data_IF_886886912464
#
_entry.id   IF_886886912464
#
_cell.length_a   1.000
_cell.length_b   1.000
_cell.length_c   1.000
_cell.angle_alpha   90.00
_cell.angle_beta   90.00
_cell.angle_gamma   90.00
#
_symmetry.space_group_name_H-M   'P 1'
#
loop_
_entity.id
_entity.type
_entity.pdbx_description
1 polymer ?
#
# COMPACT_ATOMS: atom_id res chain seq x y z
N UNK A 1 56.66 9.68 3.76
CA UNK A 1 55.86 8.55 3.57
C UNK A 1 54.61 8.30 4.24
N UNK A 2 54.46 8.00 5.96
CA UNK A 2 53.49 8.09 6.53
C UNK A 2 52.11 9.06 6.02
N UNK A 3 52.93 10.33 6.17
CA UNK A 3 51.61 11.29 6.18
C UNK A 3 51.08 11.37 4.16
N UNK A 4 51.49 11.21 3.67
CA UNK A 4 51.10 10.58 2.35
C UNK A 4 49.96 9.29 2.15
N UNK A 5 50.51 8.43 2.65
CA UNK A 5 49.84 7.54 3.39
C UNK A 5 48.02 7.55 3.70
N UNK A 6 48.23 8.78 4.54
CA UNK A 6 46.91 8.99 5.41
C UNK A 6 46.06 9.61 4.31
N UNK A 7 46.78 10.22 3.03
CA UNK A 7 45.69 11.40 2.53
C UNK A 7 45.07 10.54 1.34
N UNK A 8 46.03 9.40 0.98
CA UNK A 8 44.93 8.24 -0.21
C UNK A 8 44.07 7.78 0.88
N UNK A 9 44.08 7.12 2.11
CA UNK A 9 42.95 6.51 2.73
C UNK A 9 41.89 7.61 2.78
N UNK A 10 42.06 9.04 3.20
CA UNK A 10 41.32 9.66 3.02
C UNK A 10 40.47 10.04 1.23
N UNK A 11 41.22 10.08 0.65
CA UNK A 11 40.74 10.38 -0.78
C UNK A 11 39.63 8.58 -1.03
N UNK A 12 40.46 7.68 -0.57
CA UNK A 12 39.34 6.31 -1.13
C UNK A 12 38.54 6.39 -0.44
N UNK A 13 37.98 7.09 0.89
CA UNK A 13 36.81 6.93 1.46
C UNK A 13 35.88 7.86 1.17
N UNK A 14 36.86 9.17 0.50
CA UNK A 14 35.58 10.13 0.00
C UNK A 14 34.97 9.92 -1.04
N UNK A 15 36.08 9.42 -2.69
CA UNK A 15 35.15 8.92 -3.45
C UNK A 15 33.87 7.32 -3.11
N UNK A 16 34.42 6.48 -2.15
CA UNK A 16 33.44 5.43 -2.12
C UNK A 16 32.37 6.33 -1.15
N UNK A 17 31.86 6.98 -1.40
CA UNK A 17 31.21 7.97 -0.38
C UNK A 17 29.94 8.64 -2.13
N UNK A 18 30.60 8.61 -3.11
CA UNK A 18 29.72 8.95 -4.04
C UNK A 18 28.77 8.31 -4.61
N UNK A 19 29.08 6.62 -4.17
CA UNK A 19 27.80 5.94 -4.54
C UNK A 19 26.06 6.20 -3.99
N UNK A 20 26.02 6.78 -3.28
CA UNK A 20 24.58 7.15 -3.00
C UNK A 20 24.29 8.48 -3.63
N UNK A 21 24.12 8.34 -4.58
CA UNK A 21 22.83 8.85 -6.24
C UNK A 21 21.44 8.57 -5.21
N UNK A 22 20.73 8.53 -4.60
CA UNK A 22 19.92 8.06 -3.63
C UNK A 22 18.70 8.18 -5.10
N UNK A 23 18.05 7.45 -5.53
CA UNK A 23 17.02 7.97 -6.67
C UNK A 23 16.11 8.16 -5.55
N UNK A 24 15.69 9.46 -5.26
CA UNK A 24 14.79 9.92 -4.92
C UNK A 24 13.43 9.78 -4.89
N UNK A 25 13.18 8.55 -4.66
CA UNK A 25 11.64 8.13 -4.57
C UNK A 25 10.93 8.83 -3.28
N UNK A 26 10.40 9.95 -4.21
CA UNK A 26 9.76 10.96 -3.14
C UNK A 26 8.57 9.77 -2.42
N UNK A 27 8.59 10.61 -0.90
CA UNK A 27 7.26 9.58 -0.38
C UNK A 27 5.76 9.76 -0.80
N UNK A 28 5.84 11.25 -0.73
CA UNK A 28 4.60 12.22 -1.54
C UNK A 28 4.90 12.57 -3.01
N UNK A 29 3.72 12.28 -3.50
CA UNK A 29 3.73 13.05 -4.75
C UNK A 29 2.70 13.51 -5.28
N UNK A 30 2.52 15.18 -6.01
CA UNK A 30 1.00 15.45 -6.03
C UNK A 30 1.12 15.45 -7.60
N UNK A 31 -0.40 15.87 -8.59
CA UNK A 31 -0.08 15.75 -9.63
C UNK A 31 -1.73 16.46 -9.77
N UNK A 32 -1.65 17.61 -10.22
CA UNK A 32 -3.03 18.12 -10.39
C UNK A 32 -3.28 18.60 -12.12
N UNK A 33 -4.19 17.89 -12.20
CA UNK A 33 -4.87 18.33 -14.04
C UNK A 33 -6.18 19.13 -13.84
N UNK A 34 -5.76 20.52 -14.20
CA UNK A 34 -7.65 21.07 -14.02
C UNK A 34 -8.02 20.98 -12.85
N UNK A 35 -9.33 20.41 -12.58
CA UNK A 35 -9.34 20.78 -10.77
C UNK A 35 -9.33 19.15 -9.87
N UNK A 36 -8.55 18.24 -11.24
CA UNK A 36 -8.40 17.63 -10.46
C UNK A 36 -6.90 17.01 -10.25
N UNK A 37 -7.08 16.68 -8.17
CA UNK A 37 -5.88 16.41 -7.80
C UNK A 37 -5.23 15.10 -7.33
N UNK A 38 -4.40 14.31 -7.59
CA UNK A 38 -3.90 13.13 -7.24
C UNK A 38 -2.54 13.05 -6.62
N UNK A 39 -2.78 12.72 -5.45
CA UNK A 39 -1.73 12.81 -4.46
C UNK A 39 -1.29 10.97 -4.16
N UNK A 40 -0.11 10.57 -4.16
CA UNK A 40 0.29 9.63 -4.41
C UNK A 40 1.85 9.60 -3.36
N UNK A 41 1.05 8.68 -1.59
CA UNK A 41 2.05 8.70 -0.83
C UNK A 41 2.56 6.76 -0.92
N UNK A 42 4.11 6.59 -0.83
CA UNK A 42 4.13 5.73 -0.41
C UNK A 42 4.62 5.99 0.76
N UNK A 43 4.08 4.38 1.82
CA UNK A 43 4.19 4.44 2.93
C UNK A 43 5.23 3.75 3.70
N UNK A 44 6.24 4.20 4.57
CA UNK A 44 7.56 3.31 4.74
C UNK A 44 6.85 2.57 5.85
N UNK A 45 7.22 1.61 5.89
CA UNK A 45 6.54 0.00 6.21
C UNK A 45 7.52 -0.14 7.78
N UNK A 46 8.54 0.45 7.85
CA UNK A 46 9.63 0.24 9.12
C UNK A 46 8.53 1.05 10.01
N UNK A 47 7.42 1.86 9.83
CA UNK A 47 6.72 2.89 11.15
C UNK A 47 5.20 2.02 10.52
N UNK A 48 5.21 1.78 9.83
CA UNK A 48 3.49 1.34 9.81
C UNK A 48 3.39 -0.30 10.11
N UNK A 49 4.37 -1.10 10.26
CA UNK A 49 3.96 -2.52 10.30
C UNK A 49 4.33 -2.92 11.63
N UNK A 50 5.18 -2.01 12.70
CA UNK A 50 4.91 -1.95 14.17
C UNK A 50 3.44 -1.51 15.00
N UNK A 51 3.15 -0.71 14.24
CA UNK A 51 2.11 -0.03 14.66
C UNK A 51 0.93 -0.33 14.54
N UNK A 52 0.09 -1.19 13.05
CA UNK A 52 -0.44 -2.08 13.22
C UNK A 52 -0.33 -3.60 13.35
N UNK A 53 0.74 -4.16 13.94
CA UNK A 53 0.96 -5.40 14.50
C UNK A 53 0.34 -4.90 16.09
N UNK A 54 0.85 -3.31 16.88
CA UNK A 54 0.33 -3.16 18.15
C UNK A 54 -0.96 -2.83 18.31
N UNK A 55 -2.18 -2.46 17.63
CA UNK A 55 -2.90 -2.31 17.08
C UNK A 55 -3.64 -3.87 17.47
N UNK A 56 -3.53 -4.57 16.74
CA UNK A 56 -4.00 -6.09 16.73
C UNK A 56 -3.61 -6.84 17.45
N UNK A 57 -2.65 -6.42 18.46
CA UNK A 57 -2.76 -7.50 19.48
C UNK A 57 -3.24 -6.44 20.81
N UNK A 58 -3.46 -5.75 20.75
CA UNK A 58 -4.19 -4.54 21.75
C UNK A 58 -5.83 -5.04 21.38
N UNK A 59 -6.12 -5.92 20.32
CA UNK A 59 -7.50 -6.12 19.72
C UNK A 59 -7.99 -7.11 19.99
N UNK A 60 -6.92 -8.06 20.74
CA UNK A 60 -7.10 -8.78 21.32
C UNK A 60 -6.80 -10.32 20.33
N UNK A 61 -6.28 -9.87 18.42
CA UNK A 61 -5.94 -11.01 17.27
C UNK A 61 -5.17 -11.98 17.60
N UNK A 62 -5.57 -12.56 16.97
CA UNK A 62 -4.22 -14.09 16.97
C UNK A 62 -2.95 -14.07 16.39
N UNK A 63 -2.31 -14.63 16.80
CA UNK A 63 -0.50 -14.31 16.24
C UNK A 63 -0.63 -14.39 14.12
N UNK A 64 -1.40 -15.63 14.38
CA UNK A 64 -1.76 -16.09 12.36
C UNK A 64 -2.00 -14.69 12.10
N UNK A 65 -3.21 -13.84 12.59
CA UNK A 65 -3.35 -12.96 11.78
C UNK A 65 -2.02 -11.43 11.96
N UNK A 66 -1.76 -11.12 12.88
CA UNK A 66 -0.86 -10.65 13.17
C UNK A 66 0.45 -11.08 12.15
N UNK A 67 0.70 -12.09 11.90
CA UNK A 67 1.61 -12.68 10.91
C UNK A 67 1.53 -12.55 9.68
N UNK A 68 0.20 -11.75 9.39
CA UNK A 68 -0.14 -11.49 8.11
C UNK A 68 0.37 -9.94 7.59
N UNK A 69 0.65 -9.65 8.43
CA UNK A 69 1.51 -8.06 8.44
C UNK A 69 2.95 -7.93 7.88
N UNK A 70 3.77 -9.21 8.63
CA UNK A 70 5.34 -9.29 7.73
C UNK A 70 4.73 -9.13 6.35
N UNK A 71 4.31 -10.17 5.80
CA UNK A 71 4.00 -10.68 4.26
C UNK A 71 3.48 -9.21 3.13
N UNK A 72 3.28 -8.11 4.00
CA UNK A 72 3.23 -6.96 4.07
C UNK A 72 4.73 -6.29 3.05
N UNK A 73 4.50 -6.60 1.84
CA UNK A 73 6.16 -5.70 1.35
C UNK A 73 5.75 -3.85 1.47
N UNK A 74 4.77 -3.50 0.76
CA UNK A 74 4.50 -1.75 0.37
C UNK A 74 3.47 -1.48 0.36
N UNK A 75 3.26 -0.39 0.56
CA UNK A 75 1.91 0.50 0.73
C UNK A 75 1.94 1.57 0.14
N UNK A 76 1.06 1.61 -1.08
CA UNK A 76 0.94 2.99 -1.17
C UNK A 76 -0.55 3.36 -1.41
N UNK A 77 -0.59 4.13 -1.17
CA UNK A 77 -1.72 5.36 -0.77
C UNK A 77 -2.09 5.89 -1.99
N UNK A 78 -3.28 6.00 -2.68
CA UNK A 78 -3.64 7.33 -3.62
C UNK A 78 -4.63 8.18 -3.30
N UNK A 79 -4.87 9.00 -3.41
CA UNK A 79 -5.67 9.87 -3.34
C UNK A 79 -6.52 10.48 -4.15
N UNK A 80 -7.41 10.22 -4.89
CA UNK A 80 -7.94 11.12 -6.30
C UNK A 80 -9.32 12.38 -5.84
N UNK A 81 -9.12 13.71 -6.07
CA UNK A 81 -9.75 14.45 -5.37
C UNK A 81 -10.53 15.39 -6.76
N UNK A 82 -11.79 15.80 -6.35
CA UNK A 82 -12.71 17.00 -7.42
C UNK A 82 -12.09 15.98 -9.10
N UNK A 83 -12.11 14.79 -8.96
CA UNK A 83 -12.36 14.22 -10.20
C UNK A 83 -13.73 13.27 -11.00
N UNK A 84 -14.00 13.66 -12.69
CA UNK A 84 -15.08 13.24 -12.91
C UNK A 84 -15.02 11.42 -12.91
N UNK A 85 -15.85 11.35 -13.12
CA UNK A 85 -16.39 9.60 -12.88
C UNK A 85 -14.93 9.26 -14.17
N UNK A 86 -15.29 9.97 -15.53
CA UNK A 86 -14.00 9.67 -16.36
C UNK A 86 -12.37 9.47 -16.17
N UNK A 87 -12.13 10.50 -15.40
CA UNK A 87 -11.07 10.64 -15.03
C UNK A 87 -10.44 9.97 -13.70
N UNK A 88 -11.73 9.23 -13.53
CA UNK A 88 -11.29 8.38 -12.43
C UNK A 88 -10.81 6.83 -12.67
N UNK A 89 -11.87 6.70 -13.72
CA UNK A 89 -11.49 5.36 -14.32
C UNK A 89 -10.38 5.48 -15.22
N UNK A 90 -10.15 6.20 -15.54
CA UNK A 90 -9.09 6.39 -16.74
C UNK A 90 -7.14 6.25 -15.00
N UNK A 91 -7.84 7.22 -14.23
CA UNK A 91 -6.67 7.06 -13.39
C UNK A 91 -6.82 5.08 -12.80
N UNK A 92 -7.89 4.91 -12.60
CA UNK A 92 -7.30 3.20 -12.12
C UNK A 92 -6.98 2.33 -13.09
N UNK A 93 -7.65 2.36 -14.78
CA UNK A 93 -6.82 1.75 -15.17
C UNK A 93 -5.14 1.83 -15.73
N UNK A 94 -5.03 3.49 -15.65
CA UNK A 94 -3.30 3.85 -15.92
C UNK A 94 -2.89 3.23 -14.99
N UNK A 95 -2.78 2.97 -13.53
CA UNK A 95 -2.27 2.84 -12.10
C UNK A 95 -2.09 1.44 -11.94
N UNK A 96 -3.39 0.71 -11.92
CA UNK A 96 -3.90 -0.93 -11.75
C UNK A 96 -3.95 -1.96 -12.70
N UNK A 97 -4.25 -1.70 -14.16
CA UNK A 97 -3.97 -2.08 -15.07
C UNK A 97 -6.21 -2.78 -15.64
N UNK A 98 -5.94 -2.91 -16.49
CA UNK A 98 -7.53 -3.93 -16.68
C UNK A 98 -7.91 -4.94 -16.09
N UNK A 99 -6.87 -5.81 -15.96
CA UNK A 99 -6.83 -7.17 -15.65
C UNK A 99 -7.16 -7.27 -13.57
N UNK A 100 -7.78 -6.20 -13.19
CA UNK A 100 -8.17 -6.83 -11.95
C UNK A 100 -9.29 -7.79 -11.38
N UNK A 101 -9.29 -8.68 -10.69
CA UNK A 101 -10.07 -9.68 -10.53
C UNK A 101 -10.59 -8.87 -9.13
N UNK A 102 -11.90 -8.66 -9.02
CA UNK A 102 -12.76 -8.75 -7.56
C UNK A 102 -12.32 -10.15 -6.46
N UNK A 103 -11.95 -9.96 -5.68
CA UNK A 103 -12.02 -11.05 -4.32
C UNK A 103 -12.83 -11.05 -3.76
N UNK A 104 -12.98 -9.73 -3.17
CA UNK A 104 -14.30 -9.01 -1.70
C UNK A 104 -14.93 -7.80 -2.48
N UNK A 105 -15.61 -7.51 -2.01
CA UNK A 105 -16.27 -6.85 -1.89
C UNK A 105 -17.06 -6.45 -1.11
N UNK A 106 -17.46 -5.17 0.21
CA UNK A 106 -18.00 -4.82 1.44
C UNK A 106 -18.95 -3.58 0.71
N UNK A 107 -20.15 -3.54 1.28
CA UNK A 107 -20.97 -2.38 0.38
C UNK A 107 -21.57 -1.77 1.80
N UNK A 108 -21.13 -0.50 2.53
CA UNK A 108 -21.82 0.32 3.93
C UNK A 108 -22.57 1.30 3.19
N UNK A 109 -23.80 1.97 3.73
CA UNK A 109 -24.36 3.12 2.94
C UNK A 109 -24.17 4.18 2.44
N UNK A 110 -22.19 4.20 3.19
CA UNK A 110 -21.64 5.60 2.76
C UNK A 110 -20.25 5.32 1.99
N UNK A 111 -19.88 4.03 1.99
CA UNK A 111 -18.55 3.40 1.56
C UNK A 111 -18.50 2.22 0.64
N UNK A 112 -17.77 1.51 -0.53
CA UNK A 112 -17.88 0.51 -0.99
C UNK A 112 -16.03 0.85 -0.68
N UNK A 113 -16.00 -1.09 -0.09
CA UNK A 113 -14.69 -1.30 -0.19
C UNK A 113 -14.44 -2.39 -1.17
N UNK A 114 -13.37 -2.45 -1.68
CA UNK A 114 -13.46 -3.96 -3.06
C UNK A 114 -11.79 -3.68 -2.55
N UNK A 115 -11.59 -5.48 -2.78
CA UNK A 115 -10.15 -5.71 -2.83
C UNK A 115 -10.43 -6.46 -3.63
N UNK A 116 -9.22 -6.16 -4.49
CA UNK A 116 -9.04 -6.85 -6.01
C UNK A 116 -7.39 -7.38 -6.51
N UNK A 117 -7.38 -8.24 -6.64
CA UNK A 117 -5.92 -8.43 -7.00
C UNK A 117 -5.85 -8.56 -8.43
N UNK A 118 -4.44 -8.45 -8.88
CA UNK A 118 -4.00 -8.30 -10.64
C UNK A 118 -4.36 -10.30 -11.11
N UNK A 119 -4.77 -10.41 -11.88
CA UNK A 119 -4.81 -11.67 -12.66
C UNK A 119 -2.87 -12.26 -12.56
N UNK A 120 -2.94 -13.03 -11.99
CA UNK A 120 -1.72 -13.66 -12.09
C UNK A 120 -1.38 -15.02 -12.41
N UNK A 121 -0.23 -15.55 -13.30
CA UNK A 121 -0.50 -16.67 -13.78
C UNK A 121 0.16 -18.41 -13.00
N UNK A 122 -0.23 -17.89 -11.62
CA UNK A 122 -0.15 -18.25 -10.71
C UNK A 122 -1.04 -18.33 -9.75
N UNK A 123 -1.89 -19.42 -10.10
CA UNK A 123 -3.38 -20.18 -8.97
C UNK A 123 -2.92 -19.65 -7.45
N UNK A 124 -2.03 -19.38 -7.26
CA UNK A 124 -1.65 -19.94 -6.12
C UNK A 124 -1.05 -18.72 -4.95
N UNK A 125 -0.95 -17.33 -5.55
CA UNK A 125 -0.37 -16.59 -5.38
C UNK A 125 -0.57 -15.25 -5.16
N UNK A 126 -1.25 -14.51 -4.69
CA UNK A 126 -2.10 -13.30 -4.85
C UNK A 126 -0.64 -12.09 -4.35
N UNK A 127 -0.48 -11.06 -5.98
CA UNK A 127 1.29 -10.67 -5.59
C UNK A 127 0.59 -9.15 -5.07
N UNK A 128 -0.61 -8.73 -5.45
CA UNK A 128 -1.41 -7.20 -5.02
C UNK A 128 -2.45 -7.39 -4.49
N UNK A 129 -2.79 -6.41 -3.55
CA UNK A 129 -4.53 -6.26 -3.29
C UNK A 129 -4.51 -4.74 -3.41
N UNK A 130 -5.79 -4.05 -4.59
CA UNK A 130 -6.28 -2.73 -4.14
C UNK A 130 -7.22 -2.74 -3.59
N UNK A 131 -7.28 -1.51 -2.44
CA UNK A 131 -8.69 -1.62 -1.66
C UNK A 131 -8.71 -0.03 -1.78
N UNK A 132 -10.39 -0.33 -2.17
CA UNK A 132 -10.77 1.14 -2.58
C UNK A 132 -11.53 1.78 -1.51
N UNK A 133 -11.90 3.56 -1.27
CA UNK A 133 -12.48 3.64 -0.50
C UNK A 133 -13.15 4.76 -1.38
N UNK A 134 -14.42 4.81 -1.68
CA UNK A 134 -15.10 5.80 -1.97
C UNK A 134 -15.89 6.79 -1.47
N UNK A 135 -16.14 8.26 -1.38
CA UNK A 135 -16.56 9.07 -0.80
C UNK A 135 -17.51 10.24 -2.22
N UNK A 136 -18.46 10.83 -2.00
CA UNK A 136 -18.86 11.65 -3.04
C UNK A 136 -17.64 12.62 -3.95
N UNK A 137 -16.62 12.89 -3.36
CA UNK A 137 -15.85 14.23 -3.48
C UNK A 137 -14.24 13.15 -3.84
N UNK A 138 -14.40 12.44 -2.86
CA UNK A 138 -13.13 11.71 -2.59
C UNK A 138 -12.86 10.18 -2.85
N UNK A 139 -11.76 9.76 -3.58
CA UNK A 139 -11.49 8.07 -3.75
C UNK A 139 -10.07 8.17 -3.20
N UNK A 140 -10.17 7.23 -2.15
CA UNK A 140 -8.65 6.55 -2.08
C UNK A 140 -8.64 5.24 -2.38
N UNK A 141 -7.68 5.15 -2.78
CA UNK A 141 -6.98 3.91 -3.46
C UNK A 141 -5.58 3.55 -2.49
N UNK A 142 -5.70 2.13 -1.68
CA UNK A 142 -4.57 1.86 -0.99
C UNK A 142 -4.25 0.27 -1.53
N UNK A 143 -3.15 0.44 -1.96
CA UNK A 143 -2.48 -0.67 -2.93
C UNK A 143 -1.98 -1.36 -2.02
N UNK A 144 -1.56 -2.47 -1.86
CA UNK A 144 -0.89 -3.33 -0.70
C UNK A 144 -0.08 -4.41 -1.25
N UNK A 145 1.11 -4.20 -1.66
CA UNK A 145 1.87 -4.79 -2.39
C UNK A 145 2.40 -6.17 -1.64
N UNK A 146 2.38 -7.60 -1.82
CA UNK A 146 2.72 -8.22 -0.24
C UNK A 146 2.90 -9.93 -1.96
N UNK A 147 2.92 -10.87 -0.69
CA UNK A 147 2.66 -12.52 -1.04
C UNK A 147 1.74 -12.92 -0.50
N UNK A 148 0.53 -13.02 -0.91
CA UNK A 148 -0.36 -13.76 0.14
C UNK A 148 -1.34 -15.00 -0.72
N UNK A 149 -1.30 -15.61 -0.04
CA UNK A 149 -2.03 -17.18 -0.54
C UNK A 149 -3.48 -17.16 -0.23
N UNK A 150 -4.21 -17.89 -0.95
CA UNK A 150 -5.75 -17.89 -1.05
C UNK A 150 -6.16 -17.54 0.71
N UNK A 151 -5.52 -18.89 1.52
CA UNK A 151 -5.77 -19.22 2.76
C UNK A 151 -5.59 -17.72 3.70
N UNK A 152 -4.95 -16.57 2.99
CA UNK A 152 -4.45 -15.45 4.02
C UNK A 152 -5.52 -14.49 3.61
N UNK A 153 -6.06 -14.46 2.27
CA UNK A 153 -7.38 -13.84 1.89
C UNK A 153 -8.69 -13.79 2.26
N UNK A 154 -8.79 -14.90 2.90
CA UNK A 154 -10.27 -15.78 3.71
C UNK A 154 -9.79 -15.75 4.97
N UNK A 155 -8.70 -15.38 5.92
CA UNK A 155 -8.84 -15.17 6.99
C UNK A 155 -8.75 -13.23 7.16
N UNK A 156 -8.52 -12.64 6.38
CA UNK A 156 -8.54 -11.02 6.09
C UNK A 156 -9.68 -10.80 5.66
N UNK A 157 -10.92 -11.57 4.90
CA UNK A 157 -12.00 -11.53 4.84
C UNK A 157 -12.94 -11.84 6.10
N UNK A 158 -12.59 -12.75 6.80
CA UNK A 158 -13.54 -12.99 7.71
C UNK A 158 -12.95 -12.14 9.05
N UNK A 159 -11.89 -11.05 9.08
CA UNK A 159 -11.70 -10.40 10.49
C UNK A 159 -12.07 -8.31 9.58
N UNK A 160 -12.63 -8.73 8.59
CA UNK A 160 -13.32 -7.26 7.42
C UNK A 160 -14.63 -7.75 8.03
N UNK A 161 -15.25 -8.76 8.53
CA UNK A 161 -16.73 -9.39 8.45
C UNK A 161 -16.88 -9.12 10.05
N UNK A 162 -16.08 -9.45 10.90
CA UNK A 162 -16.51 -9.35 12.39
C UNK A 162 -16.02 -8.25 12.53
N UNK A 163 -15.02 -6.91 12.20
CA UNK A 163 -15.42 -5.62 12.40
C UNK A 163 -16.53 -4.85 11.89
N UNK A 164 -17.14 -5.01 11.09
CA UNK A 164 -18.24 -4.23 10.45
C UNK A 164 -19.46 -4.76 11.78
N UNK A 165 -19.22 -6.26 11.93
CA UNK A 165 -20.60 -6.01 13.23
C UNK A 165 -20.38 -5.93 14.77
N UNK A 166 -18.96 -5.38 14.89
CA UNK A 166 -18.67 -4.77 16.04
C UNK A 166 -18.97 -2.95 15.52
N UNK A 167 -18.69 -2.89 14.34
CA UNK A 167 -19.00 -1.33 13.99
C UNK A 167 -20.74 -1.05 13.78
N UNK A 168 -21.32 -1.89 13.18
CA UNK A 168 -22.77 -2.12 13.25
C UNK A 168 -23.59 -1.67 14.81
N UNK A 169 -23.22 -2.55 16.01
CA UNK A 169 -23.30 -2.91 17.17
C UNK A 169 -23.24 -1.13 18.18
N UNK A 170 -22.69 -0.80 17.28
CA UNK A 170 -22.20 0.56 18.35
C UNK A 170 -22.15 1.77 17.68
#
# INVERSE_FOLDING_TARGET
MKSFLKLIAIFTILVSLQSCIVSEKSLYNEETKGNATVTKINVPMFIVKPYIKKALREDGESEEIISLIKKIRKVKVYTVQNASDKMVAQFSRQSFGSNLQELMSVNSKDSKIKIMSAITDSDTMIKDLLITVRDDKELVYVKVLGKFSLDDISRIAELSKKNKDTVANN
#
